data_IF_572738442187
#
_entry.id   IF_572738442187
#
_cell.length_a   1.000
_cell.length_b   1.000
_cell.length_c   1.000
_cell.angle_alpha   90.00
_cell.angle_beta   90.00
_cell.angle_gamma   90.00
#
_symmetry.space_group_name_H-M   'P 1'
#
loop_
_entity.id
_entity.type
_entity.pdbx_description
1 polymer ?
#
# COMPACT_ATOMS: atom_id res chain seq x y z
N UNK A 1 -34.38 3.54 9.17
CA UNK A 1 -35.05 4.52 8.34
C UNK A 1 -35.11 5.64 8.04
N UNK A 2 -33.80 6.23 9.40
CA UNK A 2 -33.54 7.66 9.14
C UNK A 2 -32.39 8.13 8.38
N UNK A 3 -31.69 7.72 7.86
CA UNK A 3 -30.36 7.31 7.16
C UNK A 3 -30.43 7.58 5.72
N UNK A 4 -31.67 7.11 5.28
CA UNK A 4 -32.61 7.28 4.02
C UNK A 4 -33.71 8.34 3.65
N UNK A 5 -33.77 9.00 4.72
CA UNK A 5 -35.07 9.82 4.96
C UNK A 5 -34.31 11.28 4.05
N UNK A 6 -33.53 11.50 3.99
CA UNK A 6 -33.28 12.98 3.19
C UNK A 6 -33.13 13.89 4.16
N UNK A 7 -32.13 15.19 3.84
CA UNK A 7 -32.52 16.05 5.30
C UNK A 7 -31.53 16.05 6.24
N UNK A 8 -31.55 17.52 7.45
CA UNK A 8 -30.79 16.93 8.57
C UNK A 8 -31.01 16.18 9.83
N UNK A 9 -32.11 15.20 9.28
CA UNK A 9 -31.98 14.06 10.51
C UNK A 9 -31.19 13.05 9.87
N UNK A 10 -31.25 12.54 8.45
CA UNK A 10 -30.32 11.58 7.89
C UNK A 10 -28.96 11.84 8.14
N UNK A 11 -28.92 12.81 8.01
CA UNK A 11 -26.99 13.20 8.06
C UNK A 11 -26.69 13.55 9.51
N UNK A 12 -27.55 13.59 10.65
CA UNK A 12 -27.30 13.10 11.57
C UNK A 12 -27.33 11.88 11.92
N UNK A 13 -27.91 11.09 11.66
CA UNK A 13 -28.27 9.46 12.19
C UNK A 13 -26.78 8.63 11.26
N UNK A 14 -26.56 9.37 10.52
CA UNK A 14 -25.28 8.86 9.51
C UNK A 14 -24.07 9.01 10.51
N UNK A 15 -24.05 10.59 10.79
CA UNK A 15 -22.76 11.24 11.67
C UNK A 15 -22.69 9.86 13.22
N UNK A 16 -23.66 9.47 12.92
CA UNK A 16 -23.48 9.09 14.46
C UNK A 16 -23.36 7.64 14.75
N UNK A 17 -23.90 7.30 13.25
CA UNK A 17 -23.34 5.71 12.80
C UNK A 17 -22.20 5.60 12.57
N UNK A 18 -21.51 6.59 11.78
CA UNK A 18 -19.90 6.42 11.63
C UNK A 18 -19.09 6.78 12.78
N UNK A 19 -19.73 7.66 14.06
CA UNK A 19 -18.89 8.08 15.37
C UNK A 19 -19.00 7.12 15.99
N UNK A 20 -19.99 6.03 16.43
CA UNK A 20 -19.75 4.66 17.22
C UNK A 20 -18.62 3.43 16.09
N UNK A 21 -18.51 3.65 15.45
CA UNK A 21 -17.83 3.01 14.75
C UNK A 21 -16.53 3.22 14.28
N UNK A 22 -15.68 4.57 14.90
CA UNK A 22 -14.41 4.81 14.75
C UNK A 22 -13.31 3.80 15.13
N UNK A 23 -14.16 3.21 16.40
CA UNK A 23 -12.80 2.65 17.35
C UNK A 23 -12.23 1.09 16.48
N UNK A 24 -13.43 0.79 15.56
CA UNK A 24 -13.38 -0.36 14.56
C UNK A 24 -12.38 -0.01 13.55
N UNK A 25 -12.65 0.95 13.12
CA UNK A 25 -11.43 1.19 11.78
C UNK A 25 -10.23 0.95 12.35
N UNK A 26 -9.85 1.40 13.42
CA UNK A 26 -8.52 1.60 14.11
C UNK A 26 -7.90 0.06 14.44
N UNK A 27 -8.93 -0.99 14.62
CA UNK A 27 -8.67 -2.33 14.67
C UNK A 27 -8.78 -2.81 13.21
N UNK A 28 -9.04 -2.63 12.28
CA UNK A 28 -8.58 -2.80 10.70
C UNK A 28 -7.01 -2.74 9.99
N UNK A 29 -7.57 -1.13 10.32
CA UNK A 29 -6.42 -0.68 10.23
C UNK A 29 -4.67 -0.64 10.79
N UNK A 30 -4.48 -1.45 11.92
CA UNK A 30 -3.44 -1.99 12.34
C UNK A 30 -3.38 -2.99 12.01
N UNK A 31 -3.77 -3.53 11.14
CA UNK A 31 -3.48 -5.17 10.50
C UNK A 31 -2.66 -4.68 9.31
N UNK A 32 -2.55 -3.47 8.54
CA UNK A 32 -2.00 -3.10 7.92
C UNK A 32 -0.79 -1.76 8.07
N UNK A 33 -0.59 -2.06 9.00
CA UNK A 33 1.05 -1.36 9.99
C UNK A 33 1.97 -2.23 9.53
N UNK A 34 3.33 -0.72 8.91
CA UNK A 34 4.07 -1.43 8.56
C UNK A 34 4.00 -1.57 6.92
N UNK A 35 3.40 -1.07 6.20
CA UNK A 35 3.03 -0.98 4.34
C UNK A 35 3.58 0.20 3.52
N UNK A 36 3.75 0.81 4.35
CA UNK A 36 4.59 2.25 3.59
C UNK A 36 3.67 3.13 3.85
N UNK A 37 2.74 2.99 5.06
CA UNK A 37 2.11 4.24 5.34
C UNK A 37 2.00 4.34 7.12
N UNK A 38 1.95 5.76 7.73
CA UNK A 38 1.85 5.51 8.51
C UNK A 38 0.23 5.29 9.58
N UNK A 39 0.15 4.55 10.62
CA UNK A 39 -1.05 4.00 11.66
C UNK A 39 -1.98 5.33 10.87
N UNK A 40 -2.20 6.79 11.32
CA UNK A 40 -2.68 7.85 11.33
C UNK A 40 -3.38 8.01 10.04
N UNK A 41 -2.60 7.69 8.73
CA UNK A 41 -2.74 7.65 7.24
C UNK A 41 -3.70 6.35 7.28
N UNK A 42 -3.67 5.28 7.82
CA UNK A 42 -4.14 4.23 7.28
C UNK A 42 -5.91 4.46 8.06
N UNK A 43 -5.79 4.85 9.43
CA UNK A 43 -7.16 5.03 9.89
C UNK A 43 -8.06 6.79 9.06
N UNK A 44 -7.32 7.36 8.52
CA UNK A 44 -7.73 8.48 8.29
C UNK A 44 -8.89 7.96 6.45
N UNK A 45 -7.50 6.70 5.97
CA UNK A 45 -8.13 5.98 4.95
C UNK A 45 -9.40 5.31 4.91
N UNK A 46 -9.26 4.50 6.27
CA UNK A 46 -10.37 3.58 6.54
C UNK A 46 -11.68 4.34 6.94
N UNK A 47 -11.52 5.47 7.43
CA UNK A 47 -12.82 6.29 7.75
C UNK A 47 -13.19 6.87 6.38
N UNK A 48 -13.00 6.90 5.45
CA UNK A 48 -12.95 7.35 4.07
C UNK A 48 -14.00 6.15 3.72
N UNK A 49 -13.58 4.56 4.26
CA UNK A 49 -14.33 3.82 3.37
C UNK A 49 -15.63 3.67 4.16
N UNK A 50 -14.83 3.63 5.86
CA UNK A 50 -16.65 3.53 6.58
C UNK A 50 -17.45 4.47 6.32
N UNK A 51 -17.27 6.07 5.93
CA UNK A 51 -17.86 6.96 5.88
C UNK A 51 -18.97 6.39 4.66
N UNK A 52 -18.21 5.83 3.07
CA UNK A 52 -18.88 5.45 1.90
C UNK A 52 -19.85 4.68 2.34
N UNK A 53 -19.61 3.42 3.41
CA UNK A 53 -20.17 2.51 3.73
C UNK A 53 -21.61 3.02 4.46
N UNK A 54 -21.50 3.83 5.46
CA UNK A 54 -22.48 4.54 5.62
C UNK A 54 -23.70 5.15 4.88
N UNK A 55 -23.01 5.52 3.70
CA UNK A 55 -23.95 6.06 2.54
C UNK A 55 -24.87 4.84 1.99
N UNK A 56 -24.06 3.79 1.59
CA UNK A 56 -24.69 2.62 0.62
C UNK A 56 -25.04 1.99 1.87
N UNK A 57 -25.43 1.62 3.28
CA UNK A 57 -26.09 0.52 3.79
C UNK A 57 -27.44 0.24 3.65
N UNK A 58 -27.71 -0.58 3.74
CA UNK A 58 -29.03 -0.65 3.49
C UNK A 58 -30.07 -2.04 5.06
N UNK A 59 -30.10 -1.05 5.86
CA UNK A 59 -30.58 -1.77 7.00
C UNK A 59 -31.72 -2.56 6.96
N UNK A 60 -32.55 -2.58 6.14
CA UNK A 60 -33.64 -3.60 5.51
C UNK A 60 -33.00 -5.04 5.47
N UNK A 61 -31.45 -5.47 4.82
CA UNK A 61 -31.30 -6.32 4.42
C UNK A 61 -31.24 -7.52 5.48
N UNK A 62 -31.18 -6.76 7.14
CA UNK A 62 -31.17 -7.65 8.35
C UNK A 62 -29.37 -7.88 8.46
N UNK A 63 -28.10 -7.47 7.97
CA UNK A 63 -26.68 -7.84 8.33
C UNK A 63 -26.63 -6.78 9.21
N UNK A 64 -25.65 -7.02 10.38
CA UNK A 64 -25.09 -5.88 11.08
C UNK A 64 -24.09 -4.89 10.19
N UNK A 65 -24.30 -3.89 10.15
CA UNK A 65 -23.22 -2.58 9.93
C UNK A 65 -22.07 -3.20 9.60
N UNK A 66 -21.40 -3.51 10.30
CA UNK A 66 -20.04 -3.30 10.77
C UNK A 66 -19.42 -4.38 9.85
N UNK A 67 -20.66 -5.71 9.62
CA UNK A 67 -20.20 -6.67 8.64
C UNK A 67 -20.15 -5.95 7.42
N UNK A 68 -20.71 -5.37 6.78
CA UNK A 68 -20.56 -4.62 5.97
C UNK A 68 -19.61 -3.71 5.28
N UNK A 69 -19.36 -2.90 6.40
CA UNK A 69 -18.50 -1.84 6.33
C UNK A 69 -16.74 -1.86 6.77
N UNK A 70 -16.98 -3.68 6.79
CA UNK A 70 -15.50 -3.90 6.88
C UNK A 70 -14.76 -4.33 5.74
N UNK A 71 -15.21 -4.20 4.32
CA UNK A 71 -15.21 -4.61 3.13
C UNK A 71 -14.59 -3.18 2.69
N UNK A 72 -15.54 -2.28 2.90
CA UNK A 72 -15.45 -0.73 2.49
C UNK A 72 -14.13 -0.19 2.91
N UNK A 73 -13.96 -0.38 4.42
CA UNK A 73 -12.66 -0.16 4.89
C UNK A 73 -11.60 -0.32 4.43
N UNK A 74 -11.61 -1.54 4.16
CA UNK A 74 -10.69 -2.62 3.54
C UNK A 74 -9.83 -2.17 2.13
N UNK A 75 -11.28 -1.73 1.39
CA UNK A 75 -10.84 -1.51 0.12
C UNK A 75 -10.50 0.24 -0.03
N UNK A 76 -10.69 0.77 0.72
CA UNK A 76 -10.35 1.67 0.86
C UNK A 76 -8.87 2.08 1.50
N UNK A 77 -8.49 1.52 2.38
CA UNK A 77 -7.05 1.45 2.79
C UNK A 77 -6.18 0.37 1.84
N UNK A 78 -6.42 -0.36 1.13
CA UNK A 78 -6.16 -1.02 0.26
C UNK A 78 -5.40 -0.08 -1.17
N UNK A 79 -6.75 0.71 -1.90
CA UNK A 79 -6.56 1.75 -2.78
C UNK A 79 -5.40 2.77 -2.10
N UNK A 80 -4.86 3.28 -1.12
CA UNK A 80 -4.70 4.57 -1.03
C UNK A 80 -3.24 3.94 -0.66
N UNK A 81 -2.82 2.71 0.09
CA UNK A 81 -2.04 2.18 0.57
C UNK A 81 -1.30 1.50 -1.86
N UNK A 82 -1.89 1.44 -2.66
CA UNK A 82 -1.66 1.14 -4.03
C UNK A 82 -1.25 2.47 -4.44
N UNK A 83 -1.56 3.44 -3.76
CA UNK A 83 -1.24 4.97 -4.50
C UNK A 83 0.23 5.38 -4.02
N UNK A 84 0.34 5.12 -2.43
CA UNK A 84 1.14 5.83 -1.69
C UNK A 84 2.03 5.04 -1.53
N UNK A 85 2.75 3.71 -2.06
CA UNK A 85 3.32 2.49 -1.64
C UNK A 85 4.91 3.42 -2.50
N UNK A 86 5.79 4.07 -2.13
CA UNK A 86 7.17 4.24 -2.60
C UNK A 86 7.41 5.23 -3.87
N UNK A 87 8.11 5.36 -4.31
CA UNK A 87 8.96 7.05 -5.14
C UNK A 87 8.32 6.66 -6.25
N UNK A 88 8.03 5.25 -6.45
CA UNK A 88 7.74 4.46 -7.94
C UNK A 88 6.31 3.93 -8.10
N UNK A 89 5.14 5.20 -8.93
CA UNK A 89 3.44 4.44 -8.31
C UNK A 89 3.93 2.93 -9.37
N UNK A 90 3.21 2.06 -8.33
CA UNK A 90 2.77 1.20 -9.44
C UNK A 90 0.80 0.45 -9.59
N UNK A 91 0.76 0.12 -10.58
CA UNK A 91 -0.67 -0.34 -10.67
C UNK A 91 -0.87 -1.42 -9.85
N UNK A 92 -2.53 -1.13 -9.09
CA UNK A 92 -3.05 -1.94 -8.28
C UNK A 92 -2.88 -3.49 -8.33
N UNK A 93 -3.02 -4.02 -9.56
CA UNK A 93 -3.16 -5.49 -9.34
C UNK A 93 -1.49 -5.80 -9.26
N UNK A 94 -0.52 -5.32 -9.83
CA UNK A 94 1.00 -5.41 -9.53
C UNK A 94 1.47 -5.11 -7.91
N UNK A 95 0.57 -4.71 -7.11
CA UNK A 95 0.66 -4.24 -5.42
C UNK A 95 -0.13 -5.28 -5.13
N UNK A 96 -0.89 -5.89 -5.23
CA UNK A 96 -1.74 -7.37 -4.78
C UNK A 96 -0.96 -8.64 -4.80
N UNK A 97 -0.22 -8.50 -6.24
CA UNK A 97 0.50 -9.76 -6.84
C UNK A 97 1.65 -9.13 -5.88
N UNK A 98 2.03 -8.10 -5.64
CA UNK A 98 3.26 -8.49 -4.71
C UNK A 98 3.20 -8.76 -3.52
N UNK A 99 2.10 -8.49 -2.74
CA UNK A 99 1.58 -8.55 -1.55
C UNK A 99 1.18 -10.14 -1.37
N UNK A 100 1.10 -11.10 -2.44
CA UNK A 100 0.57 -12.19 -2.18
C UNK A 100 2.09 -13.24 -2.33
N UNK A 101 2.87 -12.90 -3.65
CA UNK A 101 4.28 -13.30 -3.60
C UNK A 101 4.55 -13.09 -2.02
N UNK A 102 4.98 -11.84 -1.45
CA UNK A 102 5.26 -12.10 0.05
C UNK A 102 4.72 -12.86 0.75
N UNK A 103 3.84 -13.09 1.00
CA UNK A 103 3.22 -14.18 1.62
C UNK A 103 3.25 -15.52 1.20
N UNK A 104 3.37 -15.99 0.25
CA UNK A 104 3.80 -17.31 -0.41
C UNK A 104 5.32 -17.55 0.31
N UNK A 105 6.31 -16.42 -0.06
CA UNK A 105 7.88 -16.73 0.06
C UNK A 105 8.12 -16.66 1.42
N UNK A 106 6.83 -15.72 2.33
CA UNK A 106 7.16 -15.98 4.14
C UNK A 106 6.56 -17.99 4.26
N UNK A 107 5.27 -18.71 4.13
CA UNK A 107 4.61 -19.66 4.01
C UNK A 107 6.03 -20.72 3.46
N UNK A 108 6.36 -20.63 2.04
CA UNK A 108 7.28 -21.38 1.42
C UNK A 108 8.89 -21.32 2.30
N UNK A 109 9.10 -20.14 3.48
CA UNK A 109 10.39 -20.34 3.94
C UNK A 109 9.72 -20.74 5.46
N UNK A 110 8.93 -21.31 6.09
CA UNK A 110 8.69 -21.59 7.32
C UNK A 110 8.85 -23.15 6.72
N UNK A 111 8.30 -23.83 5.49
CA UNK A 111 7.98 -25.16 5.20
C UNK A 111 9.82 -25.77 4.81
N UNK A 112 10.48 -24.65 3.66
CA UNK A 112 11.50 -24.89 3.21
C UNK A 112 12.46 -24.97 4.03
N UNK A 113 12.68 -23.91 4.59
CA UNK A 113 13.97 -23.17 5.73
C UNK A 113 14.50 -22.24 5.04
N UNK A 114 14.31 -21.94 3.42
CA UNK A 114 15.09 -21.41 2.45
C UNK A 114 14.06 -20.64 1.34
N UNK A 115 14.46 -19.31 0.67
CA UNK A 115 13.56 -18.84 -0.23
C UNK A 115 13.16 -19.03 -1.02
N UNK A 116 11.84 -19.36 -2.00
CA UNK A 116 11.97 -19.96 -3.15
C UNK A 116 12.48 -19.32 -4.47
N UNK A 117 12.26 -20.36 -5.27
CA UNK A 117 13.36 -19.60 -6.57
C UNK A 117 12.10 -18.78 -7.41
N UNK A 118 12.65 -18.01 -8.53
CA UNK A 118 11.07 -17.62 -9.30
C UNK A 118 10.11 -18.91 -9.98
N UNK A 119 10.88 -19.14 -10.95
CA UNK A 119 10.05 -20.57 -11.22
C UNK A 119 9.43 -21.44 -10.04
N UNK A 120 9.54 -21.22 -8.82
CA UNK A 120 8.66 -21.95 -7.75
C UNK A 120 7.57 -20.88 -7.42
N UNK A 121 7.80 -19.56 -7.53
CA UNK A 121 7.02 -18.25 -7.69
C UNK A 121 5.85 -18.43 -8.24
N UNK A 122 6.55 -18.56 -9.52
CA UNK A 122 5.55 -18.48 -10.85
C UNK A 122 4.35 -19.90 -11.07
N UNK A 123 5.23 -21.04 -10.60
CA UNK A 123 3.99 -22.12 -10.10
C UNK A 123 3.23 -21.65 -9.51
N UNK A 124 3.33 -21.35 -8.00
CA UNK A 124 2.45 -21.30 -7.00
C UNK A 124 1.72 -19.96 -7.19
N UNK A 125 1.97 -19.11 -7.91
CA UNK A 125 1.21 -17.70 -8.49
C UNK A 125 -0.03 -17.88 -9.14
N UNK A 126 0.86 -18.77 -10.22
CA UNK A 126 0.11 -18.87 -11.58
C UNK A 126 0.63 -17.85 -13.08
N UNK A 127 1.63 -17.32 -12.70
CA UNK A 127 2.08 -15.86 -13.12
C UNK A 127 3.35 -16.49 -13.90
N UNK A 128 3.66 -15.42 -14.68
CA UNK A 128 4.72 -16.16 -15.80
C UNK A 128 5.97 -15.31 -15.07
N UNK A 129 7.63 -16.30 -15.15
CA UNK A 129 8.51 -15.75 -14.73
C UNK A 129 9.15 -14.38 -14.66
N UNK A 130 8.64 -13.64 -15.77
CA UNK A 130 9.35 -12.24 -16.85
C UNK A 130 7.91 -11.20 -15.34
N UNK A 131 7.19 -11.37 -14.98
CA UNK A 131 5.95 -10.53 -14.70
C UNK A 131 7.00 -10.62 -12.92
N UNK A 132 7.47 -12.05 -12.34
CA UNK A 132 7.43 -12.28 -11.11
C UNK A 132 8.87 -11.65 -10.87
N UNK A 133 9.99 -11.83 -11.40
CA UNK A 133 11.21 -11.55 -11.62
C UNK A 133 11.16 -9.85 -11.31
N UNK A 134 10.13 -9.33 -12.46
CA UNK A 134 9.63 -7.40 -12.87
C UNK A 134 9.23 -7.32 -11.17
N UNK A 135 8.31 -7.98 -10.66
CA UNK A 135 7.82 -7.71 -9.42
C UNK A 135 8.88 -7.62 -8.51
N UNK A 136 9.24 -8.63 -8.28
CA UNK A 136 11.19 -8.67 -7.27
C UNK A 136 11.69 -7.82 -7.44
N UNK A 137 12.09 -7.09 -8.88
CA UNK A 137 12.97 -6.12 -8.56
C UNK A 137 12.62 -4.45 -8.05
N UNK A 138 10.62 -4.57 -8.29
CA UNK A 138 10.24 -3.26 -7.86
C UNK A 138 9.72 -3.60 -5.70
N UNK A 139 10.50 -4.33 -5.49
CA UNK A 139 9.90 -4.58 -4.21
C UNK A 139 11.07 -4.22 -3.30
N UNK A 140 12.27 -3.88 -4.29
CA UNK A 140 13.07 -2.84 -3.34
C UNK A 140 12.87 -1.65 -2.99
N UNK A 141 12.83 -1.31 -1.23
CA UNK A 141 12.85 0.32 -0.91
C UNK A 141 13.70 0.90 -1.91
N UNK A 142 13.21 2.06 -2.11
CA UNK A 142 13.68 3.15 -2.38
C UNK A 142 15.07 3.54 -1.36
N UNK A 143 15.97 3.72 -1.83
CA UNK A 143 17.67 4.29 -0.75
C UNK A 143 16.98 5.66 -0.95
N UNK A 144 17.20 6.74 0.16
CA UNK A 144 17.08 8.21 0.07
C UNK A 144 18.91 8.32 -0.56
N UNK A 145 19.05 9.52 -1.46
CA UNK A 145 20.28 9.84 -2.21
C UNK A 145 21.42 10.43 -0.38
N UNK A 146 20.32 11.23 0.03
CA UNK A 146 20.88 12.03 1.43
C UNK A 146 21.22 10.93 2.53
N UNK A 147 21.04 9.80 2.61
CA UNK A 147 21.48 8.72 3.46
C UNK A 147 22.95 8.62 3.13
N UNK A 148 23.58 8.91 4.91
CA UNK A 148 25.06 8.32 4.90
C UNK A 148 25.66 7.07 4.78
N UNK A 149 26.29 6.34 3.88
CA UNK A 149 26.73 5.42 3.79
C UNK A 149 27.39 4.80 4.90
N UNK A 150 27.87 6.00 6.00
CA UNK A 150 28.70 4.79 7.33
C UNK A 150 27.52 5.79 8.42
N UNK A 151 27.70 5.11 9.75
CA UNK A 151 27.38 6.03 10.89
C UNK A 151 28.06 7.53 11.45
N UNK A 152 29.23 7.33 10.80
CA UNK A 152 30.79 8.34 10.79
C UNK A 152 30.88 8.86 9.63
N UNK A 153 30.22 8.90 8.60
CA UNK A 153 30.57 9.42 7.13
C UNK A 153 29.89 10.36 7.16
N UNK A 154 30.38 11.68 6.41
CA UNK A 154 29.22 12.74 5.83
C UNK A 154 29.18 12.24 4.14
N UNK A 155 29.79 11.48 4.09
CA UNK A 155 29.60 11.01 2.65
C UNK A 155 28.35 10.41 2.13
N UNK A 156 27.03 11.08 0.95
CA UNK A 156 26.23 10.38 1.24
C UNK A 156 26.18 9.17 -0.24
N UNK A 157 24.80 8.59 -0.28
CA UNK A 157 24.76 7.93 -1.42
C UNK A 157 24.92 8.95 -2.86
N UNK A 158 24.55 10.04 -2.78
CA UNK A 158 24.63 11.21 -3.83
C UNK A 158 25.67 11.34 -4.41
N UNK A 159 26.84 11.70 -3.45
CA UNK A 159 27.87 11.73 -3.72
C UNK A 159 28.93 10.27 -4.62
N UNK A 160 28.29 9.33 -4.15
CA UNK A 160 28.61 8.20 -5.06
C UNK A 160 28.52 8.04 -6.26
N UNK A 161 27.29 9.00 -6.43
CA UNK A 161 26.56 9.14 -8.38
C UNK A 161 27.78 9.94 -9.31
N UNK A 162 28.14 9.26 -10.46
CA UNK A 162 28.92 9.39 -11.48
C UNK A 162 28.15 10.45 -12.17
N UNK A 163 28.67 11.88 -12.52
CA UNK A 163 27.60 12.40 -13.27
C UNK A 163 27.82 11.66 -14.62
N UNK A 164 26.60 11.66 -15.53
CA UNK A 164 26.76 11.11 -16.91
C UNK A 164 28.04 11.89 -17.60
N UNK A 165 27.92 10.88 -18.66
CA UNK A 165 28.92 11.47 -19.64
C UNK A 165 28.62 13.06 -20.59
N UNK A 166 27.28 13.42 -20.31
CA UNK A 166 27.03 14.67 -20.81
C UNK A 166 27.26 15.93 -20.12
N UNK A 167 27.73 15.61 -19.33
CA UNK A 167 27.56 16.89 -18.02
C UNK A 167 29.70 16.86 -17.83
N UNK A 168 30.30 16.28 -18.63
CA UNK A 168 31.89 16.22 -18.43
C UNK A 168 32.46 17.56 -19.51
N UNK A 169 33.00 18.15 -18.66
CA UNK A 169 33.36 19.37 -19.39
C UNK A 169 34.18 19.18 -20.57
N UNK A 170 35.21 18.15 -20.62
CA UNK A 170 36.12 17.98 -22.07
C UNK A 170 34.63 17.64 -23.04
N UNK A 171 33.68 17.21 -23.22
CA UNK A 171 33.10 17.18 -24.04
C UNK A 171 32.70 18.38 -24.82
N UNK A 172 32.60 19.72 -24.28
CA UNK A 172 32.21 20.93 -24.94
C UNK A 172 33.33 21.53 -25.36
N UNK A 173 34.79 21.02 -25.34
CA UNK A 173 36.05 21.64 -25.70
C UNK A 173 36.47 20.58 -26.69
N UNK A 174 35.72 19.33 -27.19
CA UNK A 174 36.06 18.62 -28.48
C UNK A 174 35.00 18.86 -29.60
N UNK A 175 34.13 19.66 -29.83
CA UNK A 175 32.79 20.26 -30.38
C UNK A 175 33.20 21.20 -31.04
N UNK A 176 34.41 22.27 -30.75
CA UNK A 176 34.79 23.32 -31.15
C UNK A 176 36.05 23.06 -32.08
#
# INVERSE_FOLDING_TARGET
>A
NLIHQGGKAGDKAREELVRANLRFVISVAKRYEGRGMTLEDLVNEGNIGLLQAADHFDETRGFKFISYAVCWIRQSIMVSLSKNNGAVRLPCNRVILASRIRELTKQFLQEHLRKPTVEELADLTGESESIISSILGHMHKAASLDESLAEDSDTTHADMLAAGDEVAPDRTVDEE
#
